data_IF_887243443757
#
_entry.id   IF_887243443757
#
_cell.length_a   1.000
_cell.length_b   1.000
_cell.length_c   1.000
_cell.angle_alpha   90.00
_cell.angle_beta   90.00
_cell.angle_gamma   90.00
#
_symmetry.space_group_name_H-M   'P 1'
#
loop_
_entity.id
_entity.type
_entity.pdbx_description
1 polymer ?
#
# COMPACT_ATOMS: atom_id res chain seq x y z
N UNK A 1 22.22 59.57 -19.69
CA UNK A 1 20.79 59.27 -19.71
C UNK A 1 21.30 57.60 -19.98
N UNK A 2 22.01 57.18 -20.50
CA UNK A 2 21.10 55.66 -20.88
C UNK A 2 22.17 54.55 -19.74
N UNK A 3 23.27 54.85 -18.65
CA UNK A 3 23.89 53.95 -17.95
C UNK A 3 22.86 53.90 -16.51
N UNK A 4 21.82 54.44 -16.83
CA UNK A 4 21.40 54.33 -14.88
C UNK A 4 19.98 53.10 -14.74
N UNK A 5 19.78 52.61 -15.91
CA UNK A 5 18.37 51.75 -15.57
C UNK A 5 18.85 50.26 -16.26
N UNK A 6 19.45 49.58 -15.76
CA UNK A 6 19.81 47.99 -15.94
C UNK A 6 20.43 47.26 -14.95
N UNK A 7 19.99 47.13 -13.95
CA UNK A 7 20.58 46.47 -13.04
C UNK A 7 19.29 44.85 -12.69
N UNK A 8 19.63 43.94 -13.93
CA UNK A 8 19.13 42.60 -13.30
C UNK A 8 19.46 42.22 -12.61
N UNK A 9 19.03 41.73 -11.15
CA UNK A 9 19.34 40.91 -10.37
C UNK A 9 19.22 39.62 -11.37
N UNK A 10 20.47 39.13 -11.89
CA UNK A 10 20.09 37.54 -12.39
C UNK A 10 19.90 36.91 -11.09
N UNK A 11 18.81 36.18 -11.04
CA UNK A 11 18.28 35.61 -9.75
C UNK A 11 19.03 33.79 -10.20
N UNK A 12 19.84 33.84 -9.20
CA UNK A 12 20.76 32.84 -9.58
C UNK A 12 19.88 31.18 -9.31
N UNK A 13 19.61 30.91 -10.16
CA UNK A 13 19.26 29.71 -10.60
C UNK A 13 19.79 28.17 -9.82
N UNK A 14 19.25 28.16 -8.22
CA UNK A 14 19.87 27.30 -7.90
C UNK A 14 19.16 25.93 -7.99
N UNK A 15 20.48 25.11 -8.86
CA UNK A 15 20.17 23.63 -9.48
C UNK A 15 20.29 22.86 -8.32
N UNK A 16 19.46 21.93 -7.92
CA UNK A 16 19.58 20.52 -7.18
C UNK A 16 20.84 20.19 -7.37
N UNK A 17 21.65 18.85 -6.03
CA UNK A 17 22.86 18.79 -5.87
C UNK A 17 22.29 17.41 -6.56
N UNK A 18 23.57 16.54 -7.23
CA UNK A 18 23.82 15.11 -7.06
C UNK A 18 23.52 14.48 -5.64
N UNK A 19 24.11 15.49 -4.99
CA UNK A 19 24.33 14.65 -3.38
C UNK A 19 23.01 14.42 -2.13
N UNK A 20 22.29 15.47 -2.81
CA UNK A 20 20.84 15.96 -2.34
C UNK A 20 19.99 14.30 -2.87
N UNK A 21 20.06 14.27 -4.14
CA UNK A 21 19.24 12.98 -5.15
C UNK A 21 19.92 11.17 -4.26
N UNK A 22 20.89 11.53 -4.22
CA UNK A 22 21.90 10.26 -3.93
C UNK A 22 21.25 9.80 -2.35
N UNK A 23 20.96 10.79 -1.32
CA UNK A 23 20.43 10.74 0.26
C UNK A 23 18.53 10.06 0.12
N UNK A 24 18.13 11.24 -1.14
CA UNK A 24 16.86 10.59 -1.28
C UNK A 24 16.42 8.99 -1.77
N UNK A 25 17.70 9.04 -2.80
CA UNK A 25 17.11 7.26 -3.18
C UNK A 25 18.05 6.42 -2.12
N UNK A 26 18.63 6.86 -1.24
CA UNK A 26 18.95 5.75 0.16
C UNK A 26 17.89 5.80 0.56
N UNK A 27 17.61 6.65 0.99
CA UNK A 27 15.89 6.42 2.00
C UNK A 27 15.03 6.32 1.54
N UNK A 28 14.77 6.21 0.15
CA UNK A 28 13.36 5.50 0.18
C UNK A 28 13.97 3.88 -0.80
N UNK A 29 15.01 3.66 -0.92
CA UNK A 29 15.64 2.31 -1.19
C UNK A 29 14.98 1.62 0.27
N UNK A 30 15.50 1.98 1.37
CA UNK A 30 15.63 1.56 2.66
C UNK A 30 13.88 1.04 2.95
N UNK A 31 13.29 2.25 2.68
CA UNK A 31 11.85 2.41 3.18
C UNK A 31 10.90 1.04 2.10
N UNK A 32 11.36 0.71 1.08
CA UNK A 32 11.08 -0.27 0.09
C UNK A 32 11.10 -1.37 0.31
N UNK A 33 12.48 -1.57 0.88
CA UNK A 33 13.00 -3.03 1.76
C UNK A 33 12.51 -3.46 2.30
N UNK A 34 11.89 -2.54 3.17
CA UNK A 34 11.14 -3.24 4.56
C UNK A 34 9.42 -2.91 3.79
N UNK A 35 9.02 -2.13 3.04
CA UNK A 35 7.52 -1.92 2.73
C UNK A 35 7.64 -3.28 2.14
N UNK A 36 8.02 -3.38 0.63
CA UNK A 36 7.48 -4.18 -0.32
C UNK A 36 6.93 -5.62 0.53
N UNK A 37 8.03 -6.07 0.85
CA UNK A 37 7.60 -8.04 1.76
C UNK A 37 6.38 -7.90 2.63
N UNK A 38 6.38 -6.57 3.63
CA UNK A 38 5.73 -5.95 4.83
C UNK A 38 3.69 -5.90 3.95
N UNK A 39 4.27 -5.15 2.99
CA UNK A 39 2.52 -5.11 2.41
C UNK A 39 1.97 -6.56 1.57
N UNK A 40 3.21 -7.24 1.27
CA UNK A 40 3.13 -8.57 0.39
C UNK A 40 2.44 -9.42 1.78
N UNK A 41 3.20 -9.54 2.85
CA UNK A 41 2.16 -10.24 3.73
C UNK A 41 1.56 -10.08 4.31
N UNK A 42 0.48 -8.51 4.75
CA UNK A 42 -0.32 -8.05 4.89
C UNK A 42 -1.85 -8.46 3.68
N UNK A 43 -1.36 -8.68 3.06
CA UNK A 43 -2.18 -8.51 1.53
C UNK A 43 -2.74 -10.07 1.59
N UNK A 44 -1.69 -11.01 1.69
CA UNK A 44 -2.20 -12.81 2.14
C UNK A 44 -2.63 -12.59 3.46
N UNK A 45 -1.96 -12.28 4.52
CA UNK A 45 -3.08 -12.32 5.75
C UNK A 45 -4.32 -11.74 5.87
N UNK A 46 -5.15 -10.42 4.80
CA UNK A 46 -6.12 -10.01 4.50
C UNK A 46 -7.07 -11.13 3.84
N UNK A 47 -6.38 -11.89 3.05
CA UNK A 47 -7.21 -13.21 1.71
C UNK A 47 -7.23 -14.14 2.95
N UNK A 48 -6.62 -14.39 3.55
CA UNK A 48 -6.68 -15.68 4.45
C UNK A 48 -7.80 -15.17 5.64
N UNK A 49 -7.77 -14.11 6.33
CA UNK A 49 -8.63 -13.46 6.62
C UNK A 49 -10.23 -13.69 6.72
N UNK A 50 -10.20 -13.01 5.08
CA UNK A 50 -11.50 -13.39 4.42
C UNK A 50 -11.84 -14.81 4.48
N UNK A 51 -11.02 -15.55 3.72
CA UNK A 51 -11.31 -17.05 3.23
C UNK A 51 -11.83 -17.61 4.51
N UNK A 52 -11.35 -17.59 5.81
CA UNK A 52 -11.78 -18.22 7.29
C UNK A 52 -12.90 -17.44 7.81
N UNK A 53 -13.36 -16.25 7.51
CA UNK A 53 -14.79 -15.64 7.73
C UNK A 53 -15.71 -16.09 6.83
N UNK A 54 -15.23 -16.52 5.21
CA UNK A 54 -16.19 -17.07 4.47
C UNK A 54 -16.95 -18.59 4.63
N UNK A 55 -15.72 -19.61 5.36
CA UNK A 55 -15.53 -20.93 5.94
C UNK A 55 -16.31 -20.91 6.93
N UNK A 56 -16.09 -19.76 8.11
CA UNK A 56 -17.38 -19.67 9.45
C UNK A 56 -17.99 -19.23 8.65
N UNK A 57 -18.56 -18.51 7.97
CA UNK A 57 -20.37 -18.37 7.15
C UNK A 57 -20.75 -19.37 6.77
N UNK A 58 -20.22 -20.35 6.08
CA UNK A 58 -20.29 -21.44 5.43
C UNK A 58 -21.04 -22.28 6.47
N UNK A 59 -19.86 -23.05 7.40
CA UNK A 59 -20.18 -23.75 8.85
C UNK A 59 -21.48 -23.34 9.72
N UNK A 60 -22.02 -21.96 9.97
CA UNK A 60 -22.82 -21.39 10.74
C UNK A 60 -24.06 -21.27 9.68
N UNK A 61 -23.98 -21.27 8.53
CA UNK A 61 -25.41 -21.70 7.67
C UNK A 61 -25.94 -23.14 7.18
N UNK A 62 -24.61 -23.85 7.33
CA UNK A 62 -24.97 -25.16 7.73
C UNK A 62 -25.69 -25.87 8.66
N UNK A 63 -24.66 -25.46 9.89
CA UNK A 63 -25.31 -25.19 11.15
C UNK A 63 -27.24 -25.20 11.25
N UNK A 64 -27.02 -23.75 11.04
CA UNK A 64 -28.49 -23.34 10.83
C UNK A 64 -29.74 -24.08 9.87
N UNK A 65 -29.13 -24.64 8.51
CA UNK A 65 -29.90 -25.29 7.88
C UNK A 65 -29.95 -27.31 8.80
N UNK A 66 -29.43 -27.50 9.15
CA UNK A 66 -29.44 -29.01 9.76
C UNK A 66 -30.08 -28.87 11.02
N UNK A 67 -29.97 -27.56 12.03
CA UNK A 67 -31.05 -27.67 12.82
C UNK A 67 -32.73 -27.45 12.46
N UNK A 68 -32.89 -27.15 10.73
CA UNK A 68 -34.16 -26.79 10.60
C UNK A 68 -34.77 -27.82 10.04
N UNK A 69 -33.36 -28.55 9.38
CA UNK A 69 -34.43 -29.94 8.21
C UNK A 69 -33.80 -30.90 8.68
N UNK A 70 -33.14 -31.33 10.13
CA UNK A 70 -32.10 -32.39 10.60
C UNK A 70 -30.98 -32.97 9.39
N UNK A 71 -30.55 -32.18 8.07
CA UNK A 71 -30.07 -32.98 7.33
C UNK A 71 -28.91 -31.57 6.89
N UNK A 72 -28.21 -32.13 6.59
CA UNK A 72 -27.45 -30.79 5.90
C UNK A 72 -27.34 -30.95 4.36
N UNK A 73 -27.69 -29.79 3.85
CA UNK A 73 -27.96 -29.26 2.64
C UNK A 73 -26.76 -29.75 1.67
N UNK A 74 -27.14 -30.40 0.50
CA UNK A 74 -26.25 -31.45 -0.58
C UNK A 74 -25.69 -30.57 -1.28
N UNK A 75 -24.47 -30.60 -1.50
CA UNK A 75 -23.44 -29.43 -2.25
C UNK A 75 -24.03 -29.54 -3.81
N UNK A 76 -24.24 -28.91 -4.53
CA UNK A 76 -24.52 -29.43 -6.27
C UNK A 76 -23.08 -29.88 -6.54
#
# INVERSE_FOLDING_TARGET
MMQFLMNTKKSAQKGFTLVELMIVVAIIGILAAIAIPQFSAYRVRGMNASAQSDVKNFTTAMEAAFADDQAYPEIP
#
